data_IF_911933744602
#
_entry.id   IF_911933744602
#
_cell.length_a   1.000
_cell.length_b   1.000
_cell.length_c   1.000
_cell.angle_alpha   90.00
_cell.angle_beta   90.00
_cell.angle_gamma   90.00
#
_symmetry.space_group_name_H-M   'P 1'
#
loop_
_entity.id
_entity.type
_entity.pdbx_description
1 polymer ?
#
# COMPACT_ATOMS: atom_id res chain seq x y z
N UNK A 1 -17.85 -2.85 -8.06
CA UNK A 1 -18.06 -3.68 -6.95
C UNK A 1 -17.06 -4.99 -6.17
N UNK A 2 -16.22 -4.46 -5.90
CA UNK A 2 -14.53 -5.32 -5.37
C UNK A 2 -15.19 -5.80 -4.06
N UNK A 3 -15.59 -7.11 -3.98
CA UNK A 3 -15.79 -7.59 -2.90
C UNK A 3 -14.59 -7.83 -1.86
N UNK A 4 -14.60 -7.26 -0.82
CA UNK A 4 -13.66 -7.21 0.16
C UNK A 4 -13.79 -8.85 0.89
N UNK A 5 -12.75 -9.32 0.19
CA UNK A 5 -12.03 -11.40 0.72
C UNK A 5 -12.15 -10.86 2.23
N UNK A 6 -12.95 -10.67 2.83
CA UNK A 6 -13.10 -10.50 4.61
C UNK A 6 -11.70 -12.10 4.79
N UNK A 7 -10.91 -11.60 5.53
CA UNK A 7 -9.85 -12.64 6.09
C UNK A 7 -10.30 -14.06 6.48
N UNK A 8 -10.70 -14.88 5.92
CA UNK A 8 -11.09 -16.27 5.76
C UNK A 8 -9.93 -17.09 6.58
N UNK A 9 -9.93 -17.41 7.25
CA UNK A 9 -8.57 -18.32 8.11
C UNK A 9 -7.77 -18.94 7.09
N UNK A 10 -7.54 -18.58 5.73
CA UNK A 10 -7.07 -19.47 4.60
C UNK A 10 -5.21 -18.82 4.76
N UNK A 11 -4.66 -19.94 5.05
CA UNK A 11 -3.36 -19.55 5.14
C UNK A 11 -3.02 -18.37 3.07
N UNK A 12 -2.23 -17.57 3.80
CA UNK A 12 -1.92 -16.60 2.55
C UNK A 12 -1.33 -17.21 1.35
N UNK A 13 -1.40 -16.99 0.39
CA UNK A 13 -0.86 -17.35 -1.33
C UNK A 13 0.66 -17.28 -1.48
N UNK A 14 0.81 -15.66 -0.54
CA UNK A 14 2.14 -15.16 -0.59
C UNK A 14 2.93 -14.93 0.73
N UNK A 15 3.74 -14.90 1.08
CA UNK A 15 4.39 -14.67 2.42
C UNK A 15 5.89 -14.26 2.44
N UNK A 16 6.10 -13.70 3.28
CA UNK A 16 7.53 -12.88 3.37
C UNK A 16 8.68 -13.58 2.91
N UNK A 17 8.73 -14.63 2.60
CA UNK A 17 9.62 -15.75 2.51
C UNK A 17 9.69 -15.58 0.80
N UNK A 18 8.78 -15.04 -0.05
CA UNK A 18 8.55 -15.28 -1.38
C UNK A 18 8.86 -13.34 -1.70
N UNK A 19 9.21 -12.65 -1.35
CA UNK A 19 9.74 -11.30 -1.39
C UNK A 19 11.09 -11.43 -1.81
N UNK A 20 11.57 -10.81 -3.17
CA UNK A 20 12.78 -10.72 -3.66
C UNK A 20 12.63 -9.22 -3.93
N UNK A 21 13.81 -9.07 -3.08
CA UNK A 21 14.28 -7.32 -2.91
C UNK A 21 14.65 -6.98 -4.34
N UNK A 22 14.68 -6.03 -4.35
CA UNK A 22 14.55 -5.22 -5.95
C UNK A 22 13.50 -4.97 -6.97
N UNK A 23 12.58 -6.26 -6.88
CA UNK A 23 11.42 -6.59 -7.15
C UNK A 23 10.92 -5.16 -7.53
N UNK A 24 10.42 -4.96 -8.48
CA UNK A 24 9.13 -3.81 -8.71
C UNK A 24 7.94 -4.38 -9.73
N UNK A 25 7.31 -4.01 -9.08
CA UNK A 25 5.62 -4.19 -9.51
C UNK A 25 4.77 -2.81 -9.70
N UNK A 26 4.06 -3.03 -10.59
CA UNK A 26 2.82 -1.67 -10.91
C UNK A 26 1.53 -2.28 -10.97
N UNK A 27 0.77 -1.18 -9.94
CA UNK A 27 -1.14 -1.62 -10.08
C UNK A 27 -1.57 -1.42 -11.29
N UNK A 28 -2.81 -2.10 -11.96
CA UNK A 28 -3.97 -1.31 -12.59
C UNK A 28 -3.99 -0.08 -12.34
N UNK A 29 -4.66 0.49 -13.34
CA UNK A 29 -4.77 2.07 -14.09
C UNK A 29 -5.86 2.56 -13.47
N UNK A 30 -6.55 3.58 -12.46
CA UNK A 30 -7.25 4.33 -11.88
C UNK A 30 -7.81 5.66 -11.94
N UNK A 31 -8.45 5.83 -12.57
CA UNK A 31 -9.36 7.49 -12.86
C UNK A 31 -9.71 8.34 -11.46
N UNK A 32 -9.05 9.12 -11.05
CA UNK A 32 -9.79 10.05 -10.24
C UNK A 32 -10.86 10.75 -10.88
N UNK A 33 -12.26 10.45 -10.12
CA UNK A 33 -12.99 12.10 -10.19
C UNK A 33 -13.05 13.05 -9.61
N UNK A 34 -13.58 14.16 -9.88
CA UNK A 34 -13.72 15.46 -9.31
C UNK A 34 -14.80 15.24 -8.22
N UNK A 35 -15.48 14.75 -8.41
CA UNK A 35 -16.71 14.49 -7.26
C UNK A 35 -16.38 13.81 -6.37
N UNK A 36 -15.27 12.33 -6.63
CA UNK A 36 -14.87 11.32 -5.40
C UNK A 36 -13.61 12.12 -4.74
N UNK A 37 -12.54 13.39 -5.41
CA UNK A 37 -12.49 14.26 -4.54
C UNK A 37 -13.03 14.95 -3.73
N UNK A 38 -13.72 16.02 -4.35
CA UNK A 38 -14.71 16.71 -3.02
C UNK A 38 -15.09 15.74 -2.06
N UNK A 39 -15.67 14.66 -2.34
CA UNK A 39 -16.65 14.04 -1.44
C UNK A 39 -15.65 13.15 -0.20
N UNK A 40 -14.47 13.01 -0.67
CA UNK A 40 -13.47 12.92 0.14
C UNK A 40 -12.85 13.84 0.98
N UNK A 41 -12.90 14.74 0.92
CA UNK A 41 -12.18 16.59 0.91
C UNK A 41 -13.67 16.87 2.05
N UNK A 42 -14.85 16.73 1.85
CA UNK A 42 -15.75 17.40 2.49
C UNK A 42 -15.69 16.61 3.82
N UNK A 43 -15.81 14.99 3.88
CA UNK A 43 -15.54 14.76 4.99
C UNK A 43 -14.44 14.47 6.28
N UNK A 44 -13.15 14.55 5.02
CA UNK A 44 -11.49 14.07 5.67
C UNK A 44 -10.77 15.49 5.40
N UNK A 45 -10.93 17.00 4.61
CA UNK A 45 -9.89 17.89 4.86
C UNK A 45 -10.61 19.00 3.95
N UNK A 46 -12.12 19.66 4.45
CA UNK A 46 -12.73 20.81 3.54
C UNK A 46 -11.81 21.48 3.21
N UNK A 47 -11.05 21.76 3.08
CA UNK A 47 -10.06 22.95 2.46
C UNK A 47 -10.76 23.42 0.91
N UNK A 48 -10.88 25.02 1.22
CA UNK A 48 -11.61 25.41 -0.09
C UNK A 48 -10.68 24.56 -1.64
N UNK A 49 -9.45 24.81 -1.68
CA UNK A 49 -8.97 24.12 -2.32
C UNK A 49 -9.20 22.81 -2.99
N UNK A 50 -9.94 21.68 -2.13
CA UNK A 50 -10.55 20.33 -2.85
C UNK A 50 -11.77 20.43 -2.92
N UNK A 51 -12.62 21.47 -2.57
CA UNK A 51 -14.24 22.00 -2.35
C UNK A 51 -14.87 22.78 -3.48
N UNK A 52 -14.02 23.69 -3.19
CA UNK A 52 -14.95 25.25 -4.42
C UNK A 52 -13.66 25.41 -5.21
N UNK A 53 -14.63 25.42 -6.38
CA UNK A 53 -14.07 24.98 -7.67
C UNK A 53 -13.90 26.43 -8.07
N UNK A 54 -14.60 27.54 -7.74
CA UNK A 54 -13.87 29.42 -7.80
C UNK A 54 -12.80 29.45 -7.04
N UNK A 55 -12.51 29.15 -6.03
CA UNK A 55 -11.51 29.46 -5.18
C UNK A 55 -10.49 28.48 -5.56
N UNK A 56 -10.02 26.88 -5.81
CA UNK A 56 -9.44 25.95 -6.32
C UNK A 56 -8.96 26.54 -7.79
N UNK A 57 -9.76 27.27 -8.79
CA UNK A 57 -9.39 27.86 -9.92
C UNK A 57 -8.86 29.29 -9.87
N UNK A 58 -8.72 29.95 -8.75
CA UNK A 58 -7.99 31.26 -8.65
C UNK A 58 -6.30 31.10 -7.98
N UNK A 59 -6.37 30.02 -7.42
CA UNK A 59 -5.60 29.54 -6.64
C UNK A 59 -4.29 28.97 -7.27
N UNK A 60 -3.46 28.91 -7.14
CA UNK A 60 -1.77 28.53 -7.54
C UNK A 60 -2.23 26.84 -8.28
N UNK A 61 -3.00 26.18 -7.98
CA UNK A 61 -3.12 24.83 -8.66
C UNK A 61 -3.87 24.76 -9.70
N UNK A 62 -4.88 26.01 -9.81
CA UNK A 62 -5.37 26.58 -10.93
C UNK A 62 -6.83 25.60 -11.23
N UNK A 63 -6.75 24.53 -10.00
CA UNK A 63 -7.94 23.66 -10.09
C UNK A 63 -8.51 22.52 -9.25
N UNK A 64 -9.24 22.07 -8.79
CA UNK A 64 -9.53 21.05 -7.60
C UNK A 64 -8.48 19.97 -7.97
N UNK A 65 -8.03 19.61 -6.65
CA UNK A 65 -7.05 19.12 -6.39
C UNK A 65 -7.45 17.96 -5.02
N UNK A 66 -6.55 16.79 -5.69
CA UNK A 66 -6.56 15.81 -3.96
C UNK A 66 -5.96 16.21 -2.69
N UNK A 67 -6.15 15.83 -1.84
CA UNK A 67 -5.75 16.14 -0.24
C UNK A 67 -4.67 14.73 -0.40
N UNK A 68 -3.75 15.49 0.20
CA UNK A 68 -2.88 14.40 0.76
C UNK A 68 -3.29 13.02 1.22
N UNK A 69 -4.33 13.16 2.38
CA UNK A 69 -4.64 12.17 2.57
C UNK A 69 -5.62 10.84 1.96
N UNK A 70 -5.98 12.17 0.90
CA UNK A 70 -6.99 11.25 -0.33
C UNK A 70 -5.80 10.70 -1.57
N UNK A 71 -4.68 11.27 -1.52
CA UNK A 71 -3.54 10.52 -2.38
C UNK A 71 -3.15 8.93 -1.67
N UNK A 72 -3.50 9.05 -0.23
CA UNK A 72 -2.88 7.70 0.73
C UNK A 72 -3.64 6.88 0.46
N UNK A 73 -5.13 7.33 0.56
CA UNK A 73 -5.84 6.36 0.38
C UNK A 73 -6.09 5.77 -1.17
N UNK A 74 -6.04 6.37 -2.39
CA UNK A 74 -6.25 5.91 -3.40
C UNK A 74 -4.67 4.77 -3.98
N UNK A 75 -3.70 5.57 -2.86
CA UNK A 75 -2.48 4.41 -3.07
C UNK A 75 -2.99 3.16 -2.51
N UNK A 76 -3.37 3.21 -1.64
CA UNK A 76 -3.74 1.95 -0.85
C UNK A 76 -5.02 1.45 -0.89
N UNK A 77 -5.72 1.62 -2.07
CA UNK A 77 -6.62 1.15 -3.09
C UNK A 77 -5.96 0.16 -4.01
N UNK A 78 -5.16 0.93 -4.70
CA UNK A 78 -4.72 0.30 -5.48
C UNK A 78 -2.85 -1.27 -5.23
N UNK A 79 -2.61 -0.77 -4.03
CA UNK A 79 -1.55 -1.67 -3.20
C UNK A 79 -2.37 -2.87 -2.78
N UNK A 80 -3.43 -2.76 -2.65
CA UNK A 80 -4.43 -4.05 -2.66
C UNK A 80 -4.52 -5.12 -3.35
N UNK A 81 -4.16 -4.93 -4.93
CA UNK A 81 -4.49 -5.68 -6.14
C UNK A 81 -3.15 -6.59 -6.38
N UNK A 82 -1.72 -6.54 -5.18
CA UNK A 82 -0.59 -6.84 -5.05
C UNK A 82 -0.93 -8.53 -4.39
N UNK A 83 -0.23 -9.05 -4.59
CA UNK A 83 -0.35 -10.67 -4.36
C UNK A 83 0.08 -10.64 -2.40
N UNK A 84 1.28 -9.72 -2.64
CA UNK A 84 2.34 -10.05 -0.85
C UNK A 84 1.33 -9.15 -0.32
N UNK A 85 -0.08 -8.47 -0.29
CA UNK A 85 -1.21 -7.84 0.58
C UNK A 85 -1.60 -9.06 1.26
N UNK A 86 -1.63 -10.15 0.42
CA UNK A 86 -2.27 -11.24 1.33
C UNK A 86 -1.48 -11.61 2.66
N UNK A 87 -0.10 -12.06 2.47
CA UNK A 87 0.34 -12.52 3.88
C UNK A 87 0.92 -11.07 4.37
N UNK A 88 0.07 -9.84 4.47
CA UNK A 88 0.89 -8.69 5.64
C UNK A 88 -0.38 -8.93 6.54
N UNK A 89 0.40 -8.74 7.80
CA UNK A 89 -0.16 -8.66 9.07
C UNK A 89 -0.79 -6.77 9.15
N UNK A 90 0.08 -6.28 9.46
CA UNK A 90 -0.16 -5.17 9.34
C UNK A 90 0.81 -4.32 8.53
N UNK A 91 0.69 -2.50 8.22
CA UNK A 91 1.53 -2.00 8.49
C UNK A 91 1.80 -1.19 9.42
N UNK A 92 3.23 -1.01 9.71
CA UNK A 92 3.77 -0.94 10.94
C UNK A 92 4.25 0.74 11.17
N UNK A 93 3.90 1.28 9.95
CA UNK A 93 4.58 2.81 9.90
C UNK A 93 4.51 3.35 8.75
N UNK A 94 4.79 4.47 8.20
CA UNK A 94 5.17 4.95 6.93
C UNK A 94 6.79 5.83 7.14
N UNK A 95 7.69 5.68 6.67
CA UNK A 95 8.54 6.61 6.26
C UNK A 95 8.51 7.70 4.90
N UNK A 96 9.56 8.86 5.15
CA UNK A 96 9.70 9.33 3.87
C UNK A 96 8.41 9.96 3.34
N UNK A 97 7.51 10.01 4.17
CA UNK A 97 5.58 10.46 2.96
C UNK A 97 5.94 12.10 2.45
N UNK A 98 6.47 11.88 1.00
CA UNK A 98 6.59 13.01 0.36
C UNK A 98 4.90 13.44 -0.69
N UNK A 99 4.40 14.61 -0.90
CA UNK A 99 3.62 15.14 -1.39
C UNK A 99 4.43 15.86 -2.86
N UNK A 100 4.67 15.50 -4.03
CA UNK A 100 5.30 15.96 -5.39
C UNK A 100 4.47 16.82 -5.95
N UNK A 101 3.83 16.49 -6.31
CA UNK A 101 2.66 16.81 -7.36
C UNK A 101 0.62 17.37 -6.93
N UNK A 102 0.87 18.22 -7.00
CA UNK A 102 -0.96 18.08 -7.09
C UNK A 102 -1.98 16.98 -7.94
N UNK A 103 -2.30 15.98 -7.34
CA UNK A 103 -3.45 15.23 -7.95
C UNK A 103 -4.50 15.57 -8.20
N UNK A 104 -5.21 16.18 -10.08
CA UNK A 104 -6.26 16.66 -10.42
C UNK A 104 -7.28 15.42 -10.59
N UNK A 105 -8.23 15.98 -10.88
CA UNK A 105 -9.56 14.96 -11.34
C UNK A 105 -9.28 14.45 -12.50
N UNK A 106 -10.05 13.48 -12.69
CA UNK A 106 -9.62 12.97 -14.34
C UNK A 106 -8.23 12.73 -14.57
N UNK A 107 -7.20 12.32 -13.76
CA UNK A 107 -6.31 11.95 -14.51
C UNK A 107 -5.92 10.32 -13.90
N UNK A 108 -5.47 10.13 -14.80
CA UNK A 108 -5.03 8.15 -14.63
C UNK A 108 -4.13 7.83 -13.50
N UNK A 109 -4.43 7.45 -12.42
CA UNK A 109 -3.76 6.94 -11.17
C UNK A 109 -2.48 5.74 -11.18
N UNK A 110 -1.99 5.27 -10.75
CA UNK A 110 -1.11 4.11 -10.79
C UNK A 110 0.17 3.95 -10.05
N UNK A 111 -0.25 3.17 -8.38
CA UNK A 111 0.68 2.93 -8.08
C UNK A 111 2.05 2.11 -8.67
N UNK A 112 3.35 2.41 -8.49
CA UNK A 112 4.61 1.40 -8.76
C UNK A 112 5.21 1.20 -7.04
N UNK A 113 5.06 -0.11 -6.78
CA UNK A 113 6.38 -0.63 -5.65
C UNK A 113 7.22 -1.51 -5.90
N UNK A 114 8.29 -1.56 -5.19
CA UNK A 114 9.69 -1.99 -4.94
C UNK A 114 9.69 -2.00 -3.74
N UNK A 115 9.95 -3.80 -3.93
CA UNK A 115 10.54 -4.40 -2.43
C UNK A 115 12.40 -3.98 -1.86
N UNK A 116 12.13 -2.67 -0.75
CA UNK A 116 13.88 -1.90 -0.94
C UNK A 116 14.35 -3.26 -0.04
N UNK A 117 13.79 -3.65 1.27
CA UNK A 117 14.47 -4.46 2.13
C UNK A 117 13.58 -5.50 3.06
N UNK A 118 14.32 -6.46 3.73
CA UNK A 118 13.04 -7.37 4.34
C UNK A 118 14.43 -7.85 5.09
N UNK A 119 13.58 -8.32 6.27
CA UNK A 119 14.60 -8.81 7.52
C UNK A 119 13.63 -9.79 8.50
N UNK A 120 13.86 -10.39 9.18
CA UNK A 120 12.93 -11.65 10.26
C UNK A 120 13.17 -10.42 11.48
N UNK A 121 12.33 -10.60 12.08
CA UNK A 121 11.57 -9.92 13.41
C UNK A 121 12.53 -10.63 14.61
N UNK A 122 13.20 -10.24 15.54
CA UNK A 122 13.99 -10.81 17.09
C UNK A 122 13.21 -11.98 17.96
N UNK A 123 12.15 -11.67 17.79
CA UNK A 123 10.82 -11.62 18.72
C UNK A 123 9.52 -13.59 18.17
N UNK A 124 9.64 -13.29 17.10
CA UNK A 124 8.65 -14.32 16.61
C UNK A 124 9.22 -14.66 15.14
N UNK A 125 9.50 -15.96 14.97
CA UNK A 125 10.04 -16.60 13.70
C UNK A 125 8.83 -16.86 12.42
N UNK A 126 7.72 -16.70 13.17
CA UNK A 126 6.33 -16.96 12.30
C UNK A 126 6.34 -15.90 11.14
N UNK A 127 7.04 -14.65 11.46
CA UNK A 127 6.84 -13.07 10.74
C UNK A 127 8.23 -12.38 10.22
N UNK A 128 8.13 -11.19 9.34
CA UNK A 128 8.99 -10.56 8.63
C UNK A 128 8.61 -9.66 8.82
N UNK A 129 9.61 -8.27 8.92
CA UNK A 129 9.55 -7.23 8.41
C UNK A 129 9.56 -6.97 6.82
N UNK A 130 9.33 -6.06 6.45
CA UNK A 130 9.31 -5.76 4.78
C UNK A 130 9.52 -4.43 4.68
N UNK A 131 10.11 -3.60 4.06
CA UNK A 131 9.85 -2.00 3.60
C UNK A 131 9.92 -1.69 2.07
N UNK A 132 9.03 -1.59 1.74
CA UNK A 132 8.23 -1.05 0.62
C UNK A 132 8.21 -0.01 -0.45
N UNK A 133 8.66 0.50 -0.81
CA UNK A 133 8.84 1.50 -1.60
C UNK A 133 7.85 1.93 -2.49
N UNK A 134 7.17 3.00 -2.38
CA UNK A 134 5.73 2.87 -3.02
C UNK A 134 5.59 4.51 -4.10
N UNK A 135 5.32 4.35 -4.75
CA UNK A 135 5.40 5.84 -5.60
C UNK A 135 3.59 5.92 -5.68
N UNK A 136 2.81 6.99 -5.91
CA UNK A 136 1.83 7.18 -6.80
C UNK A 136 1.98 7.93 -8.03
N UNK A 137 1.60 7.45 -9.01
CA UNK A 137 1.78 7.99 -10.24
C UNK A 137 0.87 8.69 -10.45
N UNK A 138 0.66 10.05 -11.52
CA UNK A 138 -1.16 10.57 -12.04
C UNK A 138 -0.30 10.74 -13.38
N UNK A 139 -1.09 10.61 -14.38
CA UNK A 139 -0.26 10.67 -16.02
C UNK A 139 1.32 10.58 -15.98
N UNK A 140 1.77 9.05 -15.46
CA UNK A 140 2.86 9.11 -15.03
C UNK A 140 3.83 9.79 -14.15
N UNK A 141 3.47 11.27 -13.52
CA UNK A 141 4.29 11.85 -13.00
C UNK A 141 3.63 11.41 -11.49
N UNK A 142 4.98 11.19 -10.48
CA UNK A 142 5.02 11.27 -9.42
C UNK A 142 4.56 12.48 -8.42
N UNK A 143 3.09 11.80 -8.09
CA UNK A 143 2.41 12.57 -7.09
C UNK A 143 2.81 12.14 -5.69
N UNK A 144 3.07 11.29 -5.29
CA UNK A 144 3.30 10.71 -3.61
C UNK A 144 4.03 10.09 -3.61
N UNK A 145 5.29 9.85 -2.68
CA UNK A 145 6.26 8.86 -2.38
C UNK A 145 6.45 8.54 -1.27
N UNK A 146 6.14 7.40 -0.58
CA UNK A 146 6.69 6.87 0.47
C UNK A 146 7.82 5.26 0.69
N UNK A 147 8.04 4.90 2.33
CA UNK A 147 8.04 4.03 2.09
C UNK A 147 7.27 2.82 3.36
N UNK A 148 6.42 1.93 3.09
CA UNK A 148 5.96 1.44 4.09
C UNK A 148 6.31 0.00 4.79
N UNK A 149 6.74 0.54 6.13
CA UNK A 149 7.02 -0.73 6.84
C UNK A 149 6.06 -1.74 6.93
N UNK A 150 5.87 -2.64 6.82
CA UNK A 150 4.91 -4.21 6.70
C UNK A 150 5.34 -4.56 7.62
N UNK A 151 4.64 -5.38 8.90
CA UNK A 151 4.73 -6.96 9.14
C UNK A 151 4.19 -7.77 8.43
N UNK A 152 4.61 -8.72 7.77
CA UNK A 152 4.33 -10.04 7.19
C UNK A 152 4.55 -11.75 7.54
N UNK A 153 3.80 -12.37 7.53
CA UNK A 153 3.54 -13.71 8.25
C UNK A 153 4.86 -14.31 6.71
N UNK A 154 5.28 -15.11 8.02
CA UNK A 154 6.50 -16.18 7.49
C UNK A 154 6.01 -17.49 7.17
N UNK A 155 6.67 -18.33 6.29
CA UNK A 155 6.57 -19.68 6.57
C UNK A 155 7.00 -20.35 7.48
N UNK A 156 6.27 -20.93 8.47
CA UNK A 156 7.03 -22.17 9.16
C UNK A 156 7.38 -23.19 9.31
N UNK A 157 8.45 -23.48 9.10
CA UNK A 157 9.23 -24.89 8.87
C UNK A 157 8.35 -25.87 9.74
N UNK A 158 7.54 -26.71 9.90
CA UNK A 158 7.41 -27.64 11.19
C UNK A 158 8.95 -28.53 10.67
N UNK A 159 9.40 -28.49 11.55
CA UNK A 159 10.71 -29.50 12.34
C UNK A 159 9.55 -30.46 12.25
N UNK A 160 9.88 -31.73 11.41
CA UNK A 160 9.30 -32.96 11.63
C UNK A 160 10.01 -33.78 12.66
N UNK A 161 10.17 -33.68 13.89
CA UNK A 161 10.47 -34.25 15.28
C UNK A 161 10.99 -35.97 14.62
N UNK A 162 12.55 -36.02 14.48
CA UNK A 162 12.30 -37.49 14.14
C UNK A 162 12.16 -38.28 15.68
N UNK A 163 10.93 -39.41 15.41
CA UNK A 163 10.69 -39.76 16.69
C UNK A 163 11.76 -40.54 16.77
N UNK A 164 12.17 -40.41 17.90
CA UNK A 164 13.05 -41.10 19.04
C UNK A 164 12.87 -42.69 19.12
N UNK A 165 13.48 -43.41 18.18
CA UNK A 165 13.63 -44.91 18.49
C UNK A 165 13.91 -45.15 19.75
N UNK A 166 12.78 -45.55 20.45
CA UNK A 166 13.33 -46.59 21.40
C UNK A 166 13.70 -47.98 21.36
N UNK A 167 15.02 -47.79 22.14
CA UNK A 167 15.82 -49.04 22.08
C UNK A 167 15.23 -49.66 23.06
N UNK A 168 14.48 -50.52 23.13
CA UNK A 168 14.25 -52.24 24.15
C UNK A 168 15.99 -52.94 24.17
N UNK A 169 16.26 -52.59 25.13
CA UNK A 169 17.05 -54.01 25.99
C UNK A 169 16.53 -54.27 26.97
#
# INVERSE_FOLDING_TARGET
>A
MIAATAATGRDPDFYWDDIIVNETQRSSLYQVSESEIIDFASRYDPMPIHIDRNYAAANVFGAITASGSHMLAIRQRLVLEFAFTGGVIASIGYDEVRFLNPLRANQQCQVEIQFIDKRPTSKRADRGVVIVGMMLLADDKPVLTLRDIALMRRRVTSVIGVPASYHHQ
#
